data_IF_099833621536
#
_entry.id   IF_099833621536
#
_cell.length_a   1.000
_cell.length_b   1.000
_cell.length_c   1.000
_cell.angle_alpha   90.00
_cell.angle_beta   90.00
_cell.angle_gamma   90.00
#
_symmetry.space_group_name_H-M   'P 1'
#
loop_
_entity.id
_entity.type
_entity.pdbx_description
1 polymer ?
#
# COMPACT_ATOMS: atom_id res chain seq x y z
N UNK A 1 25.80 8.17 9.28
CA UNK A 1 24.69 9.05 8.99
C UNK A 1 23.61 9.09 9.47
N UNK A 2 23.31 9.52 10.73
CA UNK A 2 22.30 9.32 11.78
C UNK A 2 20.94 10.27 11.33
N UNK A 3 19.61 9.10 10.98
CA UNK A 3 18.74 9.67 10.12
C UNK A 3 17.68 10.41 11.36
N UNK A 4 17.84 11.39 12.14
CA UNK A 4 17.16 11.87 12.72
C UNK A 4 16.35 12.42 12.95
N UNK A 5 15.52 12.96 11.80
CA UNK A 5 14.00 12.63 11.62
C UNK A 5 13.26 12.46 10.50
N UNK A 6 12.33 12.19 9.69
CA UNK A 6 11.25 11.87 9.27
C UNK A 6 11.10 13.34 8.65
N UNK A 7 11.06 14.15 9.00
CA UNK A 7 10.67 15.68 8.25
C UNK A 7 11.88 15.87 7.71
N UNK A 8 12.98 15.44 8.40
CA UNK A 8 14.25 15.95 7.51
C UNK A 8 14.44 14.85 5.77
N UNK A 9 13.92 13.65 6.44
CA UNK A 9 13.56 12.79 5.12
C UNK A 9 12.90 13.18 4.03
N UNK A 10 11.35 13.59 4.11
CA UNK A 10 10.51 14.26 3.35
C UNK A 10 11.33 15.42 2.89
N UNK A 11 11.82 16.58 3.72
CA UNK A 11 12.29 17.75 3.25
C UNK A 11 13.79 17.19 2.46
N UNK A 12 14.12 16.41 2.29
CA UNK A 12 15.62 16.19 1.40
C UNK A 12 14.58 14.98 0.47
N UNK A 13 14.03 14.45 0.19
CA UNK A 13 13.34 13.77 -1.00
C UNK A 13 12.71 14.72 -1.65
N UNK A 14 12.22 15.71 -0.94
CA UNK A 14 11.14 16.64 -1.75
C UNK A 14 12.68 17.76 -2.48
N UNK A 15 13.76 18.10 -2.05
CA UNK A 15 14.89 18.48 -2.56
C UNK A 15 15.47 17.56 -3.93
N UNK A 16 15.94 16.43 -3.23
CA UNK A 16 16.40 15.50 -4.51
C UNK A 16 15.13 15.78 -5.88
N UNK A 17 13.91 15.59 -5.73
CA UNK A 17 12.86 15.25 -6.73
C UNK A 17 13.19 16.55 -7.64
N UNK A 18 13.58 18.32 -6.91
CA UNK A 18 13.24 19.31 -7.59
C UNK A 18 14.43 19.40 -8.11
N UNK A 19 15.63 18.76 -7.57
CA UNK A 19 16.70 19.14 -8.53
C UNK A 19 17.20 18.08 -9.63
N UNK A 20 16.64 16.94 -9.33
CA UNK A 20 16.80 15.50 -10.74
C UNK A 20 15.92 15.96 -11.79
N UNK A 21 16.02 15.63 -12.94
CA UNK A 21 15.40 15.13 -13.77
C UNK A 21 15.05 13.98 -13.59
N UNK A 22 14.23 13.19 -12.67
CA UNK A 22 13.85 12.05 -12.65
C UNK A 22 12.89 11.43 -13.31
N UNK A 23 13.57 10.50 -14.45
CA UNK A 23 12.48 10.45 -14.88
C UNK A 23 11.58 9.74 -14.11
N UNK A 24 10.09 10.07 -14.88
CA UNK A 24 9.03 9.19 -13.89
C UNK A 24 8.86 7.98 -14.17
N UNK A 25 9.33 6.88 -13.69
CA UNK A 25 9.16 5.44 -14.15
C UNK A 25 7.65 5.26 -14.50
N UNK A 26 7.56 4.63 -15.71
CA UNK A 26 6.13 4.23 -16.21
C UNK A 26 5.39 3.46 -14.90
N UNK A 27 4.36 4.02 -14.90
CA UNK A 27 3.42 2.84 -14.10
C UNK A 27 3.28 1.67 -15.00
N UNK A 28 3.93 0.59 -13.76
CA UNK A 28 4.05 -0.62 -14.65
C UNK A 28 3.46 -1.83 -13.18
N UNK A 29 2.42 -2.12 -14.34
CA UNK A 29 1.65 -3.53 -13.39
C UNK A 29 3.18 -4.47 -12.69
N UNK A 30 2.76 -5.13 -11.75
CA UNK A 30 3.44 -6.19 -11.35
C UNK A 30 3.60 -7.43 -11.76
N UNK A 31 2.06 -7.99 -12.31
CA UNK A 31 2.10 -9.30 -13.22
C UNK A 31 0.71 -9.17 -13.88
N UNK A 32 1.07 -9.00 -15.23
CA UNK A 32 -0.43 -9.27 -15.92
C UNK A 32 -1.62 -9.39 -15.45
N UNK A 33 -1.44 -10.64 -14.97
CA UNK A 33 -2.81 -11.10 -13.98
C UNK A 33 -3.42 -10.60 -12.49
N UNK A 34 -2.29 -9.64 -12.14
CA UNK A 34 -2.19 -9.08 -10.94
C UNK A 34 -2.79 -7.15 -11.24
N UNK A 35 -4.27 -6.90 -10.94
CA UNK A 35 -4.47 -5.60 -11.03
C UNK A 35 -3.15 -4.43 -10.58
N UNK A 36 -2.53 -4.10 -8.98
CA UNK A 36 -2.10 -3.92 -8.85
C UNK A 36 -0.42 -3.63 -9.71
N UNK A 37 -0.33 -2.41 -9.87
CA UNK A 37 0.85 -1.85 -10.11
C UNK A 37 2.33 -1.56 -9.26
N UNK A 38 3.71 -1.57 -9.49
CA UNK A 38 4.17 -0.72 -8.54
C UNK A 38 4.04 0.50 -8.02
N UNK A 39 4.49 0.99 -6.89
CA UNK A 39 4.26 2.28 -6.44
C UNK A 39 2.98 2.53 -6.56
N UNK A 40 1.96 2.35 -5.94
CA UNK A 40 0.65 2.67 -6.25
C UNK A 40 -0.22 2.48 -5.00
N UNK A 41 -1.24 3.02 -4.95
CA UNK A 41 -1.94 3.50 -4.38
C UNK A 41 -3.60 2.48 -4.55
N UNK A 42 -3.76 1.33 -3.60
CA UNK A 42 -4.97 0.65 -3.65
C UNK A 42 -5.65 0.98 -2.97
N UNK A 43 -6.81 0.96 -2.79
CA UNK A 43 -8.51 1.14 -1.93
C UNK A 43 -9.30 0.14 -2.09
N UNK A 44 -9.27 -0.92 -1.26
CA UNK A 44 -10.18 -1.47 -1.08
C UNK A 44 -11.57 -1.18 0.03
N UNK A 45 -12.63 -1.00 -0.89
CA UNK A 45 -13.55 -0.30 0.14
C UNK A 45 -15.17 -0.83 0.16
N UNK A 46 -15.65 -1.28 1.28
CA UNK A 46 -16.58 -1.61 1.56
C UNK A 46 -16.95 -2.13 3.02
N UNK A 47 -18.24 -2.36 3.13
CA UNK A 47 -18.87 -2.75 4.82
C UNK A 47 -18.23 -3.92 5.43
N UNK A 48 -18.06 -3.38 6.51
CA UNK A 48 -17.78 -4.71 7.41
C UNK A 48 -17.94 -6.10 7.04
N UNK A 49 -17.24 -7.07 7.26
CA UNK A 49 -17.20 -8.44 6.63
C UNK A 49 -17.60 -8.78 5.02
N UNK A 50 -17.69 -7.66 4.49
CA UNK A 50 -17.49 -7.46 2.52
C UNK A 50 -16.05 -8.02 2.14
N UNK A 51 -15.03 -8.25 2.65
CA UNK A 51 -14.46 -9.25 2.42
C UNK A 51 -12.89 -8.52 1.41
N UNK A 52 -12.87 -7.53 2.10
CA UNK A 52 -12.06 -6.61 1.86
C UNK A 52 -10.75 -6.88 2.10
N UNK A 53 -10.46 -6.93 3.29
CA UNK A 53 -9.50 -7.46 4.15
C UNK A 53 -8.54 -9.08 3.29
N UNK A 54 -9.67 -9.88 3.45
CA UNK A 54 -9.37 -11.30 2.44
C UNK A 54 -8.58 -10.74 0.89
N UNK A 55 -9.40 -10.04 0.24
CA UNK A 55 -9.04 -9.37 -1.32
C UNK A 55 -7.56 -8.81 -0.81
N UNK A 56 -7.47 -7.58 -0.15
CA UNK A 56 -5.89 -7.14 -0.08
C UNK A 56 -4.82 -8.32 0.35
N UNK A 57 -4.94 -9.05 1.26
CA UNK A 57 -3.85 -9.85 1.79
C UNK A 57 -3.85 -11.36 0.60
N UNK A 58 -4.97 -11.71 -0.14
CA UNK A 58 -5.21 -12.49 -1.17
C UNK A 58 -3.86 -11.57 -2.74
N UNK A 59 -4.26 -10.67 -3.34
CA UNK A 59 -3.45 -10.12 -3.81
C UNK A 59 -1.77 -9.88 -3.19
N UNK A 60 -1.64 -9.40 -1.91
CA UNK A 60 -0.44 -9.41 -1.88
C UNK A 60 0.84 -10.60 -1.31
N UNK A 61 -0.26 -11.55 -1.31
CA UNK A 61 0.39 -13.28 -1.33
C UNK A 61 0.36 -13.29 -3.01
N UNK A 62 -0.22 -12.74 -3.59
CA UNK A 62 0.06 -13.07 -5.04
C UNK A 62 1.86 -12.04 -5.47
N UNK A 63 1.07 -11.41 -5.25
CA UNK A 63 2.91 -10.27 -5.31
C UNK A 63 3.81 -10.75 -4.36
N UNK A 64 3.73 -11.41 -3.38
CA UNK A 64 4.90 -12.17 -2.46
C UNK A 64 5.60 -13.05 -3.65
N UNK A 65 4.57 -13.74 -4.41
CA UNK A 65 5.29 -15.26 -5.20
C UNK A 65 6.11 -14.81 -6.40
N UNK A 66 5.73 -13.40 -6.81
CA UNK A 66 5.63 -12.99 -8.36
C UNK A 66 6.88 -11.94 -8.76
N UNK A 67 7.03 -11.15 -7.95
CA UNK A 67 7.49 -9.46 -7.30
C UNK A 67 8.79 -10.22 -7.34
N UNK A 68 10.18 -9.98 -8.22
CA UNK A 68 11.60 -10.42 -7.97
C UNK A 68 11.85 -9.26 -6.78
N UNK A 69 11.28 -8.02 -7.07
CA UNK A 69 11.78 -7.12 -6.04
C UNK A 69 11.09 -6.57 -5.23
N UNK A 70 10.28 -6.66 -4.70
CA UNK A 70 9.64 -7.26 -3.19
C UNK A 70 10.24 -7.63 -2.08
N UNK A 71 10.44 -7.23 -1.07
CA UNK A 71 11.29 -7.45 0.18
C UNK A 71 10.71 -7.39 1.24
N UNK A 72 9.44 -6.95 1.43
CA UNK A 72 8.63 -6.75 2.73
C UNK A 72 7.45 -6.40 2.90
N UNK A 73 6.54 -6.87 3.83
CA UNK A 73 5.60 -6.37 3.61
C UNK A 73 5.22 -5.67 5.68
N UNK A 74 4.76 -4.81 5.42
CA UNK A 74 4.48 -3.38 6.61
C UNK A 74 2.93 -3.89 6.97
N UNK A 75 2.75 -4.39 7.81
CA UNK A 75 1.53 -4.83 7.93
C UNK A 75 0.75 -3.87 9.15
N UNK A 76 -0.28 -2.71 9.43
CA UNK A 76 -0.65 -1.77 10.00
C UNK A 76 -2.13 -2.24 10.30
N UNK A 77 -2.62 -2.46 11.69
CA UNK A 77 -3.40 -2.82 12.19
C UNK A 77 -3.76 -2.52 13.81
N UNK A 78 -4.83 -1.86 13.92
CA UNK A 78 -5.51 -1.69 15.35
C UNK A 78 -5.37 -2.48 16.21
N UNK A 79 -5.79 -3.87 15.51
CA UNK A 79 -5.87 -4.90 16.64
C UNK A 79 -4.50 -5.88 16.31
N UNK A 80 -4.49 -6.70 17.86
CA UNK A 80 -3.67 -7.24 18.12
C UNK A 80 -3.50 -8.28 16.99
N UNK A 81 -2.34 -8.53 16.77
CA UNK A 81 -1.97 -10.09 15.83
C UNK A 81 -3.05 -11.44 15.88
N UNK A 82 -2.68 -11.43 17.47
CA UNK A 82 -3.30 -12.62 17.59
C UNK A 82 -4.55 -12.89 17.90
N UNK A 83 -5.76 -11.93 17.35
CA UNK A 83 -6.74 -11.76 17.27
C UNK A 83 -7.49 -11.84 16.12
N UNK A 84 -6.58 -11.59 14.77
CA UNK A 84 -6.50 -11.46 13.60
C UNK A 84 -6.28 -13.06 12.69
N UNK A 85 -7.51 -13.62 12.64
CA UNK A 85 -7.20 -14.55 11.51
C UNK A 85 -6.93 -14.83 10.36
N UNK A 86 -7.02 -13.80 9.74
CA UNK A 86 -6.73 -13.41 8.24
C UNK A 86 -4.73 -13.36 8.14
N UNK A 87 -4.39 -11.81 9.46
CA UNK A 87 -3.16 -12.17 9.62
C UNK A 87 -2.69 -13.34 9.83
N UNK A 88 -3.21 -14.41 10.33
CA UNK A 88 -2.57 -15.69 11.03
C UNK A 88 -2.16 -16.34 9.62
N UNK A 89 -3.32 -16.36 9.22
CA UNK A 89 -3.02 -17.08 7.49
C UNK A 89 -2.17 -16.33 6.28
N UNK A 90 -2.29 -15.03 6.67
CA UNK A 90 -1.06 -14.16 5.57
C UNK A 90 0.40 -14.52 6.32
N UNK A 91 0.57 -14.92 7.63
CA UNK A 91 1.88 -15.18 7.85
C UNK A 91 2.48 -16.66 7.59
N UNK A 92 1.35 -17.71 7.00
CA UNK A 92 1.91 -19.11 6.65
C UNK A 92 1.73 -19.28 4.79
N UNK A 93 1.11 -18.18 4.47
CA UNK A 93 1.30 -18.06 2.69
C UNK A 93 2.07 -17.42 2.28
N UNK A 94 2.77 -15.88 2.69
CA UNK A 94 3.26 -15.47 2.33
C UNK A 94 4.74 -15.32 2.23
N UNK A 95 5.62 -15.24 1.28
CA UNK A 95 6.51 -16.00 0.83
C UNK A 95 8.07 -14.25 1.39
N UNK A 96 7.51 -13.62 1.95
CA UNK A 96 8.39 -12.31 2.15
C UNK A 96 8.59 -12.04 3.72
N UNK A 97 9.56 -11.33 4.68
CA UNK A 97 9.13 -10.95 6.07
C UNK A 97 8.02 -10.00 6.31
N UNK A 98 7.55 -10.01 6.99
CA UNK A 98 6.14 -9.42 7.39
C UNK A 98 6.61 -8.19 8.92
N UNK A 99 6.16 -7.11 9.11
CA UNK A 99 6.73 -6.24 10.00
C UNK A 99 5.23 -5.87 10.32
N UNK A 100 5.45 -5.92 11.57
CA UNK A 100 3.59 -6.11 12.28
C UNK A 100 4.07 -4.23 12.89
N UNK A 101 3.04 -3.28 12.55
CA UNK A 101 2.77 -2.65 13.42
C UNK A 101 1.59 -2.00 14.02
N UNK A 102 1.61 -1.69 15.17
CA UNK A 102 -0.43 -1.53 16.30
C UNK A 102 -0.04 0.10 15.91
N UNK A 103 -0.97 0.69 15.47
CA UNK A 103 -1.31 1.55 15.64
C UNK A 103 -2.29 2.15 16.77
N UNK A 104 -2.68 3.23 17.26
CA UNK A 104 -3.66 3.56 18.13
C UNK A 104 -4.37 4.84 18.19
N UNK A 105 -5.68 4.92 18.09
CA UNK A 105 -6.28 6.05 17.57
C UNK A 105 -5.80 7.66 18.04
N UNK A 106 -5.03 7.74 19.05
CA UNK A 106 -4.00 8.73 19.92
C UNK A 106 -3.31 9.37 19.09
N UNK A 107 -2.65 10.27 18.74
CA UNK A 107 -1.27 10.58 17.48
C UNK A 107 -0.05 10.36 18.53
N UNK A 108 -0.34 10.86 19.65
CA UNK A 108 0.80 10.89 20.54
C UNK A 108 1.23 9.18 20.83
N UNK A 109 0.30 9.01 20.70
CA UNK A 109 0.79 7.39 20.97
C UNK A 109 1.22 6.22 19.86
N UNK A 110 1.56 7.14 18.99
CA UNK A 110 1.51 6.56 17.45
C UNK A 110 3.61 6.65 17.37
N UNK A 111 4.23 7.26 18.13
CA UNK A 111 5.23 7.56 17.67
C UNK A 111 6.59 6.51 17.27
N UNK A 112 6.42 5.62 18.43
CA UNK A 112 7.05 4.51 18.38
C UNK A 112 6.70 3.39 16.75
N UNK A 113 5.14 3.77 16.48
CA UNK A 113 4.85 3.13 15.03
C UNK A 113 5.37 4.33 13.87
N UNK A 114 5.98 5.46 14.24
CA UNK A 114 6.25 6.18 13.20
C UNK A 114 7.66 5.94 12.73
N UNK A 115 8.64 5.64 14.09
CA UNK A 115 9.60 5.53 14.01
C UNK A 115 10.07 4.59 13.65
N UNK A 116 9.40 3.58 13.50
CA UNK A 116 9.64 2.19 12.69
C UNK A 116 9.72 2.04 11.59
N UNK A 117 8.73 3.12 10.43
CA UNK A 117 8.44 3.40 9.56
C UNK A 117 9.51 4.30 8.91
N UNK A 118 10.12 5.54 9.97
CA UNK A 118 10.83 5.95 9.42
C UNK A 118 12.40 5.64 9.20
N UNK A 119 12.63 4.69 10.63
CA UNK A 119 14.02 4.14 10.15
C UNK A 119 14.13 3.34 8.73
N UNK A 120 12.66 2.27 9.11
CA UNK A 120 12.81 1.30 7.34
C UNK A 120 13.33 2.54 6.19
N UNK A 121 12.65 2.89 6.11
CA UNK A 121 12.48 4.34 5.44
C UNK A 121 13.92 4.86 4.33
N UNK A 122 14.59 5.54 5.80
CA UNK A 122 16.10 5.49 5.83
C UNK A 122 16.89 4.65 5.54
N UNK A 123 16.80 3.10 5.67
CA UNK A 123 17.69 2.31 5.51
C UNK A 123 17.55 2.05 3.59
N UNK A 124 16.22 2.18 3.16
CA UNK A 124 15.88 1.80 2.26
C UNK A 124 16.66 3.20 1.09
N UNK A 125 16.60 4.11 1.72
CA UNK A 125 17.48 5.14 1.00
C UNK A 125 19.01 4.92 1.27
N UNK A 126 19.49 4.64 2.08
CA UNK A 126 20.81 3.74 2.27
C UNK A 126 21.44 3.11 1.18
N UNK A 127 20.64 2.27 1.06
CA UNK A 127 20.21 0.99 -0.17
C UNK A 127 20.60 1.33 -1.24
N UNK A 128 19.78 2.31 -2.07
CA UNK A 128 19.51 2.85 -3.07
C UNK A 128 20.40 3.53 -3.41
N UNK A 129 21.25 4.44 -2.63
CA UNK A 129 22.79 5.18 -2.53
C UNK A 129 23.90 4.18 -3.25
N UNK A 130 23.84 3.30 -1.61
CA UNK A 130 24.83 2.20 -1.58
C UNK A 130 25.01 1.64 -3.44
N UNK A 131 23.69 1.38 -3.91
CA UNK A 131 22.93 0.59 -5.26
C UNK A 131 23.93 1.60 -6.41
N UNK A 132 23.11 2.75 -6.64
CA UNK A 132 23.23 4.14 -7.44
C UNK A 132 24.95 3.94 -7.93
N UNK A 133 25.70 4.09 -6.26
CA UNK A 133 26.63 4.51 -6.19
C UNK A 133 28.19 3.44 -6.61
N UNK A 134 27.33 2.19 -6.17
CA UNK A 134 28.48 1.06 -6.38
C UNK A 134 29.29 0.42 -5.59
N UNK A 135 28.48 1.42 -4.29
CA UNK A 135 29.39 0.95 -2.59
C UNK A 135 29.22 0.03 -1.48
N UNK A 136 28.52 -1.48 -2.19
CA UNK A 136 28.81 -2.55 -1.55
C UNK A 136 29.41 -3.47 -1.07
N UNK A 137 30.93 -3.05 -1.86
CA UNK A 137 32.19 -3.46 -0.78
C UNK A 137 32.90 -2.70 -0.21
N UNK A 138 32.58 -1.57 -0.03
CA UNK A 138 33.20 0.23 1.06
C UNK A 138 32.29 -0.15 2.18
N UNK A 139 31.43 -0.72 2.54
CA UNK A 139 30.31 -0.88 3.69
C UNK A 139 31.20 -1.76 4.56
N UNK A 140 31.25 -1.20 5.83
CA UNK A 140 31.77 -1.72 6.78
C UNK A 140 30.71 -3.26 7.00
N UNK A 141 31.54 -4.33 7.61
CA UNK A 141 30.52 -5.53 8.14
C UNK A 141 29.09 -5.17 9.21
N UNK A 142 29.59 -4.58 10.38
CA UNK A 142 28.40 -4.06 11.02
C UNK A 142 27.29 -3.41 10.84
N UNK A 143 27.84 -2.49 9.75
CA UNK A 143 26.83 -1.86 9.06
C UNK A 143 25.83 -1.75 8.05
N UNK A 144 26.41 -3.28 7.12
CA UNK A 144 26.07 -3.78 6.24
C UNK A 144 24.92 -5.12 6.85
N UNK A 145 24.83 -5.50 8.34
CA UNK A 145 24.59 -6.31 8.82
C UNK A 145 23.49 -5.55 9.83
N UNK A 146 23.38 -4.19 10.14
CA UNK A 146 22.07 -3.37 10.71
C UNK A 146 21.18 -3.34 9.52
N UNK A 147 21.82 -2.99 8.10
CA UNK A 147 21.23 -2.30 7.07
C UNK A 147 19.74 -3.78 6.45
N UNK A 148 21.16 -5.10 6.69
CA UNK A 148 20.09 -6.17 6.28
C UNK A 148 19.27 -6.72 7.44
N UNK A 149 19.63 -6.27 8.62
CA UNK A 149 18.45 -6.81 9.81
C UNK A 149 17.18 -5.50 9.43
N UNK A 150 17.55 -4.59 9.01
CA UNK A 150 15.98 -3.58 9.25
C UNK A 150 15.55 -3.83 8.08
N UNK A 151 16.56 -4.03 6.88
CA UNK A 151 15.64 -4.25 5.53
C UNK A 151 15.09 -5.46 5.45
N UNK A 152 15.43 -6.50 6.16
CA UNK A 152 14.87 -7.86 6.38
C UNK A 152 15.58 -8.76 4.90
N UNK A 153 16.95 -8.49 4.33
CA UNK A 153 17.55 -9.08 3.13
C UNK A 153 18.67 -9.41 3.58
N UNK A 154 19.44 -10.34 2.43
CA UNK A 154 20.47 -11.22 2.73
C UNK A 154 21.90 -10.63 2.25
N UNK A 155 21.33 -9.86 1.20
CA UNK A 155 22.57 -9.18 0.11
C UNK A 155 22.16 -8.25 -0.68
N UNK A 156 22.63 -7.79 -1.44
CA UNK A 156 22.46 -6.54 -2.45
C UNK A 156 22.44 -6.77 -4.00
N UNK A 157 21.44 -8.47 -4.24
CA UNK A 157 20.89 -8.89 -5.31
C UNK A 157 19.80 -8.24 -6.22
N UNK A 158 19.03 -7.34 -5.40
CA UNK A 158 17.62 -6.64 -5.89
C UNK A 158 18.21 -5.78 -6.17
N UNK A 159 17.86 -4.74 -7.46
CA UNK A 159 18.37 -3.65 -7.89
C UNK A 159 17.73 -2.19 -7.23
N UNK A 160 16.38 -2.88 -6.82
CA UNK A 160 15.88 -1.58 -6.09
C UNK A 160 14.55 -2.60 -4.88
N UNK A 161 14.25 -1.79 -3.61
CA UNK A 161 13.34 -2.48 -2.89
C UNK A 161 12.31 -1.94 -2.78
N UNK A 162 11.27 -2.73 -3.13
CA UNK A 162 9.91 -2.58 -3.56
C UNK A 162 9.06 -2.97 -1.51
N UNK A 163 8.30 -1.99 -1.03
CA UNK A 163 7.84 -2.25 -0.09
C UNK A 163 6.25 -2.77 -0.26
N UNK A 164 5.49 -3.26 0.30
CA UNK A 164 3.85 -3.61 0.35
C UNK A 164 3.91 -2.75 2.06
N UNK A 165 2.56 -2.26 1.80
CA UNK A 165 1.80 -1.56 3.05
C UNK A 165 0.39 -1.34 3.64
N UNK A 166 -0.05 -2.84 3.98
CA UNK A 166 -1.10 -2.67 4.48
C UNK A 166 -1.14 -2.41 5.44
N UNK A 167 -2.67 -1.01 5.57
CA UNK A 167 -3.56 -0.40 6.46
C UNK A 167 -4.76 -0.81 6.18
N UNK A 168 -4.95 -2.32 7.62
CA UNK A 168 -6.42 -2.51 7.61
C UNK A 168 -7.01 -1.77 8.72
N UNK A 169 -8.26 -1.76 8.87
CA UNK A 169 -9.01 -1.07 9.48
C UNK A 169 -8.85 0.79 9.84
N UNK A 170 -8.38 1.41 9.05
CA UNK A 170 -7.52 2.85 9.30
C UNK A 170 -8.40 3.77 9.29
N UNK A 171 -9.57 3.62 8.88
CA UNK A 171 -11.18 4.64 8.80
C UNK A 171 -10.90 5.82 9.92
N UNK A 172 -10.37 7.03 9.86
CA UNK A 172 -10.70 8.06 10.78
C UNK A 172 -9.43 8.11 11.99
N UNK A 173 -8.23 7.41 11.27
CA UNK A 173 -7.18 7.35 12.30
C UNK A 173 -6.92 8.66 11.65
N UNK A 174 -5.57 9.00 12.69
CA UNK A 174 -5.18 10.45 12.33
C UNK A 174 -3.75 10.77 11.43
N UNK A 175 -3.46 9.11 11.27
CA UNK A 175 -2.09 8.85 10.63
C UNK A 175 -2.65 8.52 9.10
N UNK A 176 -4.09 8.92 8.64
CA UNK A 176 -4.36 8.95 7.08
C UNK A 176 -5.07 10.30 7.03
N UNK A 177 -5.12 10.84 7.76
CA UNK A 177 -6.33 12.63 8.04
C UNK A 177 -4.92 13.54 7.09
N UNK A 178 -5.48 14.56 6.69
CA UNK A 178 -4.69 15.55 5.24
C UNK A 178 -3.33 15.66 5.70
N UNK A 179 -3.23 16.22 6.76
CA UNK A 179 -1.70 16.13 7.33
C UNK A 179 -0.73 14.96 7.70
N UNK A 180 -2.11 13.44 8.01
CA UNK A 180 -0.97 12.67 8.53
C UNK A 180 -0.17 12.04 7.77
N UNK A 181 0.58 10.92 8.86
CA UNK A 181 2.47 10.44 8.24
C UNK A 181 1.78 9.93 6.53
N UNK A 182 0.80 8.85 6.71
CA UNK A 182 0.54 7.91 5.84
C UNK A 182 0.40 8.37 4.40
N UNK A 183 -0.82 9.49 4.89
CA UNK A 183 -0.45 10.65 3.59
C UNK A 183 0.35 11.46 2.93
N UNK A 184 1.10 11.72 3.29
CA UNK A 184 2.33 12.28 3.07
C UNK A 184 3.46 11.04 2.43
N UNK A 185 3.44 9.77 3.10
CA UNK A 185 3.86 8.77 2.38
C UNK A 185 3.01 8.40 1.22
N UNK A 186 2.03 8.30 0.83
CA UNK A 186 1.41 7.95 -0.26
C UNK A 186 2.08 9.01 -1.44
N UNK A 187 1.81 10.14 -0.56
CA UNK A 187 1.94 11.49 -2.12
C UNK A 187 3.39 11.01 -2.89
N UNK A 188 4.47 10.92 -1.66
CA UNK A 188 6.01 10.10 -2.58
C UNK A 188 5.95 8.41 -3.04
N UNK A 189 4.54 7.69 -2.98
CA UNK A 189 4.85 6.62 -2.53
C UNK A 189 5.76 5.79 -4.09
N UNK A 190 6.18 6.77 -4.91
CA UNK A 190 7.00 6.34 -6.15
C UNK A 190 8.55 6.25 -5.63
N UNK A 191 8.59 7.12 -5.25
CA UNK A 191 9.98 8.01 -5.21
C UNK A 191 10.62 6.90 -3.78
N UNK A 192 9.60 6.23 -3.23
CA UNK A 192 10.15 5.77 -1.84
C UNK A 192 10.33 4.49 -2.27
N UNK A 193 9.63 3.40 -3.22
CA UNK A 193 9.22 2.61 -3.83
C UNK A 193 8.76 1.70 -3.04
N UNK A 194 7.29 2.16 -2.70
CA UNK A 194 6.21 1.56 -1.89
C UNK A 194 4.97 1.28 -2.59
N UNK A 195 3.91 0.54 -2.15
CA UNK A 195 2.47 0.11 -2.68
C UNK A 195 1.89 0.05 -1.75
N UNK A 196 0.76 0.78 -1.56
CA UNK A 196 -0.09 1.22 -0.32
C UNK A 196 -1.58 0.23 -0.76
N UNK A 197 -1.99 -0.41 0.43
CA UNK A 197 -2.94 -1.00 0.51
C UNK A 197 -4.17 -0.77 1.40
N UNK A 198 -5.46 0.06 1.27
CA UNK A 198 -5.94 0.75 2.36
C UNK A 198 -7.44 0.06 2.14
N UNK A 199 -7.53 -0.91 3.61
CA UNK A 199 -8.75 -1.19 3.94
C UNK A 199 -9.68 -0.26 4.22
N UNK A 200 -11.13 -0.03 3.87
CA UNK A 200 -11.81 1.21 4.95
C UNK A 200 -13.09 0.96 4.43
N UNK A 201 -13.94 1.01 5.33
CA UNK A 201 -15.10 1.01 5.56
C UNK A 201 -16.09 2.15 4.78
N UNK A 202 -15.82 3.18 5.12
CA UNK A 202 -16.01 4.34 3.48
C UNK A 202 -15.57 5.18 3.59
N UNK A 203 -15.75 5.77 2.02
CA UNK A 203 -15.18 6.57 1.05
C UNK A 203 -14.77 7.77 1.60
N UNK A 204 -15.76 8.19 2.58
CA UNK A 204 -15.63 9.35 3.29
C UNK A 204 -14.57 9.53 4.01
N UNK A 205 -14.27 8.69 4.18
CA UNK A 205 -12.46 8.36 5.40
C UNK A 205 -11.70 8.46 4.93
N UNK A 206 -11.33 8.49 3.26
CA UNK A 206 -10.13 8.62 2.74
C UNK A 206 -10.01 10.24 2.46
N UNK A 207 -8.99 10.84 2.55
CA UNK A 207 -8.74 12.06 2.78
C UNK A 207 -8.26 12.59 0.61
N UNK A 208 -8.30 13.73 0.36
CA UNK A 208 -8.70 14.37 -0.68
C UNK A 208 -7.16 13.65 -1.55
N UNK A 209 -5.97 14.17 -0.64
CA UNK A 209 -4.77 13.84 -0.89
C UNK A 209 -4.37 12.39 -1.37
N UNK A 210 -5.11 11.62 -0.58
CA UNK A 210 -4.82 9.81 -1.06
C UNK A 210 -5.81 9.69 -2.32
N UNK A 211 -7.25 10.80 -2.62
CA UNK A 211 -7.84 10.21 -3.30
C UNK A 211 -6.82 10.48 -4.81
N UNK A 212 -6.01 11.48 -5.02
CA UNK A 212 -5.28 12.20 -5.93
C UNK A 212 -4.12 11.03 -6.42
N UNK A 213 -3.88 9.95 -5.15
CA UNK A 213 -3.13 9.29 -5.91
C UNK A 213 -3.38 8.05 -5.89
N UNK A 214 -4.90 7.47 -5.97
CA UNK A 214 -5.22 6.38 -6.34
C UNK A 214 -4.44 5.57 -7.58
N UNK A 215 -4.72 4.14 -7.65
CA UNK A 215 -4.06 3.76 -8.71
C UNK A 215 -5.11 2.44 -8.95
N UNK A 216 -5.63 1.73 -7.89
CA UNK A 216 -6.84 0.49 -7.74
C UNK A 216 -7.95 1.06 -7.24
N UNK A 217 -8.93 0.77 -7.50
CA UNK A 217 -10.08 1.00 -6.38
C UNK A 217 -10.89 -0.46 -6.63
N UNK A 218 -11.26 -1.07 -5.39
CA UNK A 218 -11.88 -2.33 -5.41
C UNK A 218 -13.46 -1.75 -4.43
N UNK A 219 -14.23 -1.92 -5.15
CA UNK A 219 -16.01 -1.33 -4.45
C UNK A 219 -16.69 -2.85 -4.38
N UNK A 220 -17.20 -2.78 -2.94
CA UNK A 220 -17.46 -4.72 -2.76
C UNK A 220 -19.24 -3.97 -2.54
N UNK A 221 -19.88 -5.10 -3.23
CA UNK A 221 -21.51 -5.17 -2.64
C UNK A 221 -21.86 -4.37 -1.78
N UNK A 222 -23.18 -3.97 -1.39
CA UNK A 222 -23.73 -3.92 0.22
C UNK A 222 -23.63 -1.98 0.22
N UNK A 223 -23.41 -1.12 -1.00
CA UNK A 223 -23.42 0.07 -1.08
C UNK A 223 -24.88 0.32 -1.19
N UNK A 224 -25.59 1.25 -0.89
CA UNK A 224 -26.70 1.88 -1.09
C UNK A 224 -26.70 2.55 -2.81
N UNK A 225 -27.81 3.00 -3.77
CA UNK A 225 -27.68 3.84 -4.99
C UNK A 225 -26.45 4.91 -4.25
N UNK A 226 -27.15 6.01 -3.67
CA UNK A 226 -26.44 7.02 -3.22
C UNK A 226 -25.53 7.22 -2.71
N UNK A 227 -25.06 5.71 -2.27
CA UNK A 227 -22.98 6.08 -1.17
C UNK A 227 -23.02 6.14 -2.34
N UNK A 228 -22.97 4.75 -3.91
CA UNK A 228 -22.15 4.52 -4.68
C UNK A 228 -22.08 5.30 -5.98
N UNK A 229 -23.10 6.05 -6.14
CA UNK A 229 -23.16 7.52 -7.03
C UNK A 229 -22.00 8.76 -5.86
N UNK A 230 -21.78 8.61 -4.99
CA UNK A 230 -20.75 9.50 -4.23
C UNK A 230 -19.36 9.27 -4.36
N UNK A 231 -19.17 8.04 -4.38
CA UNK A 231 -18.47 7.27 -4.79
C UNK A 231 -17.29 7.64 -6.07
N UNK A 232 -18.00 6.95 -7.16
CA UNK A 232 -18.15 7.55 -8.56
C UNK A 232 -18.08 8.92 -9.22
N UNK A 233 -18.59 9.51 -8.53
CA UNK A 233 -18.37 10.76 -8.78
C UNK A 233 -17.19 11.44 -9.00
N UNK A 234 -16.28 10.96 -8.04
CA UNK A 234 -14.83 11.57 -7.30
C UNK A 234 -13.66 11.01 -8.16
N UNK A 235 -14.39 9.88 -8.72
CA UNK A 235 -13.09 8.74 -9.69
C UNK A 235 -13.70 8.73 -11.31
N UNK A 236 -12.35 9.18 -12.03
CA UNK A 236 -12.25 9.81 -12.73
C UNK A 236 -12.45 7.87 -13.60
N UNK A 237 -13.40 7.53 -14.69
CA UNK A 237 -13.83 6.74 -15.06
C UNK A 237 -14.12 6.96 -16.83
N UNK A 238 -14.50 5.76 -17.50
CA UNK A 238 -14.84 5.99 -19.25
C UNK A 238 -16.74 5.63 -18.89
N UNK A 239 -17.08 5.36 -18.07
CA UNK A 239 -18.60 4.69 -18.11
C UNK A 239 -19.47 5.69 -17.55
N UNK A 240 -20.62 5.73 -17.42
CA UNK A 240 -21.94 6.30 -16.92
C UNK A 240 -22.00 5.48 -15.69
N UNK A 241 -22.75 6.49 -14.63
CA UNK A 241 -23.04 6.18 -13.50
C UNK A 241 -24.11 4.86 -13.58
N UNK A 242 -25.30 5.15 -14.19
CA UNK A 242 -25.67 3.87 -15.44
C UNK A 242 -25.40 2.69 -15.44
N UNK A 243 -24.49 2.51 -16.43
CA UNK A 243 -23.97 1.88 -16.33
C UNK A 243 -23.12 0.62 -15.24
N UNK A 244 -21.91 1.53 -14.26
CA UNK A 244 -21.65 0.71 -12.81
C UNK A 244 -22.96 0.29 -12.23
N UNK A 245 -24.01 0.90 -12.20
CA UNK A 245 -24.91 0.91 -11.27
C UNK A 245 -25.26 -0.54 -11.79
N UNK A 246 -26.09 -0.81 -13.07
CA UNK A 246 -26.24 -1.64 -13.89
C UNK A 246 -25.27 -3.13 -13.46
N UNK A 247 -23.86 -2.89 -13.43
CA UNK A 247 -22.93 -4.09 -13.07
C UNK A 247 -23.27 -4.42 -11.77
N UNK A 248 -22.84 -3.07 -10.91
CA UNK A 248 -22.81 -3.22 -9.47
C UNK A 248 -23.77 -3.77 -8.78
N UNK A 249 -25.05 -3.64 -8.94
CA UNK A 249 -26.33 -4.53 -8.12
C UNK A 249 -26.51 -5.57 -8.42
N UNK A 250 -26.27 -6.34 -8.97
CA UNK A 250 -25.70 -8.28 -8.97
C UNK A 250 -24.97 -8.73 -8.50
N UNK A 251 -23.90 -7.64 -7.74
CA UNK A 251 -22.74 -7.76 -7.21
C UNK A 251 -23.03 -8.80 -5.70
N UNK A 252 -22.60 -10.18 -5.05
CA UNK A 252 -22.87 -10.47 -4.19
C UNK A 252 -21.78 -10.11 -3.05
N UNK A 253 -22.11 -10.49 -2.03
CA UNK A 253 -21.54 -9.81 -0.10
C UNK A 253 -19.78 -9.83 -0.77
N UNK A 254 -18.96 -10.86 -1.19
CA UNK A 254 -17.98 -10.90 -1.70
C UNK A 254 -17.15 -10.41 -2.72
N UNK A 255 -18.36 -10.30 -3.82
CA UNK A 255 -17.65 -9.90 -5.35
C UNK A 255 -17.67 -8.17 -5.24
N UNK A 256 -16.84 -7.70 -6.11
CA UNK A 256 -16.57 -6.23 -6.03
C UNK A 256 -15.92 -5.66 -7.80
N UNK A 257 -16.86 -4.65 -7.76
CA UNK A 257 -15.99 -3.65 -8.90
C UNK A 257 -14.50 -3.39 -8.67
N UNK A 258 -13.48 -3.56 -9.78
CA UNK A 258 -12.09 -3.21 -9.41
C UNK A 258 -11.88 -1.92 -10.62
N UNK A 259 -12.29 -0.97 -10.27
CA UNK A 259 -11.70 0.18 -10.79
C UNK A 259 -10.19 0.65 -11.07
N UNK A 260 -9.64 0.57 -12.28
CA UNK A 260 -8.12 1.22 -12.47
C UNK A 260 -8.67 2.54 -12.72
N UNK A 261 -7.50 3.20 -11.77
CA UNK A 261 -7.69 4.33 -11.85
C UNK A 261 -7.01 5.12 -13.23
N UNK A 262 -5.84 4.40 -13.62
CA UNK A 262 -5.08 4.80 -14.16
C UNK A 262 -5.60 5.01 -16.02
N UNK A 263 -6.82 3.68 -16.03
CA UNK A 263 -6.77 4.01 -17.15
C UNK A 263 -8.79 4.31 -17.28
N UNK A 264 -9.01 4.15 -16.36
CA UNK A 264 -10.65 4.82 -16.05
C UNK A 264 -11.29 2.90 -16.61
N UNK A 265 -10.84 2.12 -16.50
CA UNK A 265 -11.73 0.51 -16.81
C UNK A 265 -11.69 0.32 -15.85
N UNK A 266 -13.02 -0.52 -15.89
CA UNK A 266 -13.65 -1.42 -14.41
C UNK A 266 -13.79 -2.62 -15.14
N UNK A 267 -13.57 -3.65 -13.93
CA UNK A 267 -13.70 -4.73 -14.33
C UNK A 267 -14.62 -5.70 -12.57
N UNK A 268 -15.51 -6.62 -13.02
CA UNK A 268 -16.13 -6.99 -12.12
C UNK A 268 -14.94 -8.09 -11.77
N UNK A 269 -14.78 -8.31 -10.39
CA UNK A 269 -14.80 -9.61 -9.65
C UNK A 269 -15.34 -10.29 -9.04
N UNK A 270 -15.85 -11.58 -9.40
CA UNK A 270 -16.53 -12.55 -8.80
C UNK A 270 -16.00 -13.57 -8.07
N UNK A 271 -16.20 -13.90 -7.12
CA UNK A 271 -15.59 -14.68 -5.75
C UNK A 271 -16.35 -16.02 -6.23
N UNK A 272 -16.21 -16.88 -7.19
CA UNK A 272 -16.85 -18.04 -7.50
C UNK A 272 -15.89 -18.62 -6.29
N UNK A 273 -17.15 -19.59 -6.25
CA UNK A 273 -17.16 -20.70 -5.31
C UNK A 273 -16.93 -22.24 -6.04
N UNK A 274 -15.51 -22.01 -6.74
CA UNK A 274 -14.78 -23.30 -6.90
C UNK A 274 -13.99 -23.55 -6.00
N UNK A 275 -14.92 -24.55 -5.32
CA UNK A 275 -14.73 -25.29 -4.29
C UNK A 275 -16.17 -26.21 -3.76
N UNK A 276 -16.53 -27.19 -4.54
CA UNK A 276 -17.51 -28.34 -4.66
C UNK A 276 -16.71 -29.33 -5.13
#
# INVERSE_FOLDING_TARGET
>A
MACTDFQDLYYEINEAIKNNDVKTEAITKIHPEIETYYNSVNVYCGRQSSGKGFQAITEIIKISRVSPITHMLIYVSKYGTQTDKTFESLKHLIQIPIIYVKYVDEEDKNKDSVQVFSKIMCYKRLYDQIKNENLEDKIEDEQREELFDVLKINDFSRPVLHTLILLDDVANNPLISQKGFFAEMIAVCRHIHCSFFLCVQFWKSITTNIKANLSTIYIFGLYSKQQLSYLIYQIATHYTFEEIYEAYKDLEKHDCLIVDANSGKIKIYKLTNEAS
#
